data_IF_373987942975
#
_entry.id   IF_373987942975
#
_cell.length_a   1.000
_cell.length_b   1.000
_cell.length_c   1.000
_cell.angle_alpha   90.00
_cell.angle_beta   90.00
_cell.angle_gamma   90.00
#
_symmetry.space_group_name_H-M   'P 1'
#
loop_
_entity.id
_entity.type
_entity.pdbx_description
1 polymer ?
#
# COMPACT_ATOMS: atom_id res chain seq x y z
N UNK A 1 -6.16 -13.93 5.66
CA UNK A 1 -5.90 -13.27 7.16
C UNK A 1 -4.32 -12.86 7.00
N UNK A 2 -3.57 -13.34 6.49
CA UNK A 2 -1.86 -13.56 6.41
C UNK A 2 -1.07 -12.07 5.44
N UNK A 3 -1.89 -11.35 4.14
CA UNK A 3 -1.61 -10.50 3.93
C UNK A 3 -1.89 -9.41 4.70
N UNK A 4 -2.50 -8.96 5.48
CA UNK A 4 -2.41 -7.94 6.06
C UNK A 4 -1.66 -7.45 7.45
N UNK A 5 -0.96 -8.82 7.79
CA UNK A 5 0.05 -8.60 9.10
C UNK A 5 1.12 -8.28 8.08
N UNK A 6 1.65 -8.96 7.03
CA UNK A 6 3.14 -8.70 5.90
C UNK A 6 3.11 -6.80 5.98
N UNK A 7 1.89 -6.52 5.17
CA UNK A 7 1.42 -4.98 4.64
C UNK A 7 1.81 -3.69 6.04
N UNK A 8 1.01 -4.77 7.27
CA UNK A 8 1.19 -3.85 8.36
C UNK A 8 2.55 -3.53 8.76
N UNK A 9 3.27 -4.41 9.09
CA UNK A 9 4.75 -4.81 9.83
C UNK A 9 5.40 -3.77 8.56
N UNK A 10 5.76 -3.74 7.39
CA UNK A 10 6.25 -3.11 6.25
C UNK A 10 6.04 -1.90 6.58
N UNK A 11 4.58 -1.42 6.73
CA UNK A 11 4.44 0.00 7.37
C UNK A 11 4.27 0.46 8.60
N UNK A 12 4.85 -0.43 9.65
CA UNK A 12 5.43 -0.06 10.62
C UNK A 12 6.93 0.55 10.81
N UNK A 13 7.61 -0.10 9.78
CA UNK A 13 8.78 -0.13 9.75
C UNK A 13 9.68 1.05 8.53
N UNK A 14 8.51 1.62 8.18
CA UNK A 14 8.23 3.18 7.08
C UNK A 14 8.66 4.30 7.69
N UNK A 15 9.81 4.72 7.42
CA UNK A 15 10.47 6.04 8.30
C UNK A 15 9.85 6.98 7.71
N UNK A 16 9.53 7.33 6.21
CA UNK A 16 9.19 8.16 5.40
C UNK A 16 7.34 8.38 5.77
N UNK A 17 7.23 9.68 6.39
CA UNK A 17 5.69 9.36 6.74
C UNK A 17 4.82 9.57 5.81
N UNK A 18 5.23 10.68 4.45
CA UNK A 18 4.47 10.63 3.37
C UNK A 18 3.92 9.54 2.74
N UNK A 19 5.11 8.38 2.71
CA UNK A 19 5.36 7.06 1.91
C UNK A 19 4.37 6.12 2.78
N UNK A 20 4.26 6.02 4.32
CA UNK A 20 3.99 5.60 5.07
C UNK A 20 2.09 6.07 5.50
N UNK A 21 2.14 7.34 5.00
CA UNK A 21 0.45 7.77 4.54
C UNK A 21 0.15 7.28 3.40
N UNK A 22 0.56 7.30 2.19
CA UNK A 22 0.01 6.88 0.82
C UNK A 22 -0.36 5.12 1.23
N UNK A 23 0.77 4.07 1.98
CA UNK A 23 0.39 2.95 2.15
C UNK A 23 -0.82 2.54 3.03
N UNK A 24 -1.05 3.52 3.88
CA UNK A 24 -2.28 2.82 4.65
C UNK A 24 -3.46 3.24 4.04
N UNK A 25 -3.00 4.68 3.41
CA UNK A 25 -4.93 4.98 2.76
C UNK A 25 -4.63 3.39 1.48
N UNK A 26 -3.68 3.30 1.08
CA UNK A 26 -4.42 2.05 0.08
C UNK A 26 -4.51 0.94 1.03
N UNK A 27 -3.98 0.46 2.25
CA UNK A 27 -3.94 -0.81 3.18
C UNK A 27 -5.45 -1.06 3.27
N UNK A 28 -6.24 0.39 3.51
CA UNK A 28 -7.39 0.50 3.96
C UNK A 28 -8.19 0.66 2.67
N UNK A 29 -7.95 1.23 1.58
CA UNK A 29 -9.33 0.81 0.28
C UNK A 29 -9.15 -0.17 -0.16
N UNK A 30 -8.44 -0.99 -0.19
CA UNK A 30 -7.97 -2.32 -0.48
C UNK A 30 -8.88 -3.67 0.53
N UNK A 31 -9.40 -2.93 1.92
CA UNK A 31 -9.57 -3.46 3.00
C UNK A 31 -11.18 -3.41 2.91
N UNK A 32 -11.75 -2.12 1.97
CA UNK A 32 -12.95 -2.14 2.07
C UNK A 32 -13.80 -3.20 1.32
N UNK A 33 -15.29 -3.52 1.65
CA UNK A 33 -16.20 -4.47 1.49
C UNK A 33 -16.60 -4.01 -0.15
N UNK A 34 -16.46 -2.55 -0.50
CA UNK A 34 -16.51 -2.71 -1.75
C UNK A 34 -15.11 -1.09 -2.12
N UNK A 35 -14.30 -1.55 -2.68
CA UNK A 35 -12.22 -0.94 -2.96
C UNK A 35 -13.16 0.09 -4.00
N UNK A 36 -12.31 1.35 -3.82
CA UNK A 36 -13.01 1.83 -5.54
C UNK A 36 -11.14 2.07 -5.95
N UNK A 37 -11.38 1.03 -6.87
CA UNK A 37 -10.17 1.15 -8.06
C UNK A 37 -9.45 2.36 -8.61
N UNK A 38 -10.55 3.27 -8.90
CA UNK A 38 -9.63 4.67 -9.27
C UNK A 38 -8.91 5.11 -8.05
N UNK A 39 -9.46 5.09 -7.02
CA UNK A 39 -8.37 5.58 -5.79
C UNK A 39 -7.07 4.72 -5.68
N UNK A 40 -7.24 3.04 -5.78
CA UNK A 40 -6.24 2.29 -5.84
C UNK A 40 -5.20 2.61 -6.94
N UNK A 41 -5.79 2.53 -8.07
CA UNK A 41 -4.88 3.13 -8.94
C UNK A 41 -4.45 4.13 -8.82
N UNK A 42 -4.93 5.39 -7.84
CA UNK A 42 -3.84 7.06 -7.83
C UNK A 42 -2.83 6.85 -7.07
N UNK A 43 -3.10 5.88 -6.21
CA UNK A 43 -2.11 5.62 -4.98
C UNK A 43 -0.98 5.24 -4.95
N UNK A 44 -1.28 3.83 -6.24
CA UNK A 44 -0.19 2.63 -6.87
C UNK A 44 0.38 4.09 -7.61
N UNK A 45 0.07 4.83 -8.59
CA UNK A 45 0.88 5.73 -9.26
C UNK A 45 1.66 6.52 -8.59
N UNK A 46 1.44 6.79 -7.24
CA UNK A 46 1.92 8.00 -6.37
C UNK A 46 2.88 7.06 -6.06
N UNK A 47 2.45 5.99 -5.81
CA UNK A 47 4.32 4.80 -4.98
C UNK A 47 5.02 5.08 -6.58
N UNK A 48 4.64 4.53 -7.26
CA UNK A 48 5.39 4.55 -8.28
C UNK A 48 6.36 5.70 -8.92
N UNK A 49 5.49 6.94 -8.92
CA UNK A 49 6.41 8.06 -9.05
C UNK A 49 7.10 8.42 -8.01
N UNK A 50 6.93 8.21 -6.40
CA UNK A 50 7.62 8.56 -5.45
C UNK A 50 8.56 7.52 -5.21
N UNK A 51 8.65 6.39 -4.35
CA UNK A 51 9.57 5.33 -4.37
C UNK A 51 8.41 3.91 -5.21
N UNK A 52 9.58 3.59 -6.08
CA UNK A 52 9.50 2.87 -6.24
C UNK A 52 9.72 1.46 -5.95
N UNK A 53 10.79 1.53 -5.45
CA UNK A 53 11.55 0.14 -5.02
C UNK A 53 10.21 0.04 -3.42
N UNK A 54 9.62 0.53 -3.07
CA UNK A 54 8.37 0.76 -2.01
C UNK A 54 7.12 -0.06 -2.84
N UNK A 55 6.81 0.61 -3.56
CA UNK A 55 5.96 -0.43 -4.57
C UNK A 55 5.97 -1.82 -4.64
N UNK A 56 7.24 -1.71 -5.28
CA UNK A 56 7.66 -3.53 -5.95
C UNK A 56 7.93 -4.04 -4.41
N UNK A 57 8.47 -3.64 -3.09
CA UNK A 57 8.32 -4.55 -1.99
C UNK A 57 7.07 -4.88 -1.81
N UNK A 58 5.45 -4.06 -1.81
CA UNK A 58 4.52 -4.82 -1.60
C UNK A 58 3.51 -5.11 -2.14
N UNK A 59 3.70 -4.74 -3.41
CA UNK A 59 3.15 -5.97 -4.47
C UNK A 59 2.80 -7.38 -4.58
N UNK A 60 3.99 -8.30 -4.16
CA UNK A 60 3.83 -9.43 -3.51
C UNK A 60 3.14 -9.89 -2.15
N UNK A 61 2.85 -8.66 -1.63
CA UNK A 61 2.20 -8.43 -0.41
C UNK A 61 0.33 -8.63 -0.93
N UNK A 62 0.38 -7.83 -1.95
CA UNK A 62 -1.45 -7.53 -2.07
C UNK A 62 -2.13 -8.13 -2.75
N UNK A 63 -1.03 -8.90 -4.19
CA UNK A 63 -1.29 -9.76 -5.17
C UNK A 63 -1.16 -11.59 -4.91
N UNK A 64 -0.91 -11.67 -3.51
CA UNK A 64 -1.01 -12.97 -2.84
C UNK A 64 -2.11 -13.69 -2.91
#
# INVERSE_FOLDING_TARGET
MAVNEKLNDYIRGMDDQEIKGVLLKLKNELQKQNPQWEVIRALIRTLFEKRKDVLFDILPMILN
#
